data_IF_294673620227
#
_entry.id   IF_294673620227
#
_cell.length_a   1.000
_cell.length_b   1.000
_cell.length_c   1.000
_cell.angle_alpha   90.00
_cell.angle_beta   90.00
_cell.angle_gamma   90.00
#
_symmetry.space_group_name_H-M   'P 1'
#
loop_
_entity.id
_entity.type
_entity.pdbx_description
1 polymer ?
#
# COMPACT_ATOMS: atom_id res chain seq x y z
N UNK A 1 19.44 -12.83 60.43
CA UNK A 1 19.63 -13.28 59.69
C UNK A 1 18.56 -12.24 58.87
N UNK A 2 19.15 -12.53 59.17
CA UNK A 2 18.38 -12.34 57.90
C UNK A 2 18.11 -11.79 57.49
N UNK A 3 18.01 -11.81 57.56
CA UNK A 3 17.94 -10.89 56.19
C UNK A 3 17.75 -10.72 55.70
N UNK A 4 17.96 -10.88 56.08
CA UNK A 4 17.77 -10.54 54.65
C UNK A 4 17.39 -10.55 53.87
N UNK A 5 17.34 -10.69 53.52
CA UNK A 5 17.26 -10.45 52.70
C UNK A 5 16.51 -10.22 51.65
N UNK A 6 16.84 -10.31 52.27
CA UNK A 6 16.51 -9.99 51.47
C UNK A 6 15.70 -9.43 50.98
N UNK A 7 16.50 -9.12 50.71
CA UNK A 7 16.22 -8.87 50.00
C UNK A 7 16.06 -8.84 48.84
N UNK A 8 16.43 -8.70 49.05
CA UNK A 8 16.24 -8.95 48.51
C UNK A 8 16.11 -9.04 47.54
N UNK A 9 15.99 -8.94 47.86
CA UNK A 9 15.14 -8.95 46.72
C UNK A 9 14.97 -8.36 45.81
N UNK A 10 14.76 -7.88 46.13
CA UNK A 10 14.55 -7.33 44.78
C UNK A 10 14.60 -7.28 43.77
N UNK A 11 14.82 -6.73 44.10
CA UNK A 11 14.89 -7.31 42.88
C UNK A 11 14.51 -7.27 42.45
N UNK A 12 14.17 -6.99 42.52
CA UNK A 12 14.17 -7.00 41.10
C UNK A 12 13.85 -6.64 40.07
N UNK A 13 13.81 -6.88 40.87
CA UNK A 13 13.56 -6.69 40.24
C UNK A 13 13.10 -6.45 39.06
N UNK A 14 13.53 -5.61 39.51
CA UNK A 14 13.47 -5.58 38.62
C UNK A 14 13.00 -5.81 37.61
N UNK A 15 13.11 -5.75 37.88
CA UNK A 15 13.39 -5.72 36.86
C UNK A 15 12.69 -5.71 36.25
N UNK A 16 13.05 -5.30 36.21
CA UNK A 16 12.42 -5.04 35.63
C UNK A 16 12.12 -5.04 34.58
N UNK A 17 12.26 -4.85 34.90
CA UNK A 17 11.80 -4.64 33.87
C UNK A 17 11.84 -4.35 33.12
N UNK A 18 11.85 -4.16 33.65
CA UNK A 18 12.02 -4.50 32.50
C UNK A 18 11.72 -4.29 31.36
N UNK A 19 11.68 -4.11 31.32
CA UNK A 19 11.30 -3.87 30.25
C UNK A 19 10.78 -3.77 29.16
N UNK A 20 11.00 -4.46 29.79
CA UNK A 20 10.53 -4.88 28.39
C UNK A 20 10.28 -3.55 27.96
N UNK A 21 9.50 -2.86 27.89
CA UNK A 21 9.46 -2.12 27.27
C UNK A 21 9.83 -1.93 26.17
N UNK A 22 10.37 -2.45 26.06
CA UNK A 22 10.72 -2.08 24.94
C UNK A 22 9.83 -2.46 23.84
N UNK A 23 10.02 -2.91 23.64
CA UNK A 23 9.28 -3.39 22.83
C UNK A 23 8.09 -2.35 22.19
N UNK A 24 7.98 -2.18 22.57
CA UNK A 24 6.71 -1.14 22.05
C UNK A 24 7.22 -0.64 21.28
N UNK A 25 8.29 0.19 21.24
CA UNK A 25 8.07 0.92 20.03
C UNK A 25 8.44 0.47 19.40
N UNK A 26 9.01 0.23 19.04
CA UNK A 26 9.18 -0.28 17.64
C UNK A 26 8.29 -0.39 16.86
N UNK A 27 7.22 -0.83 17.26
CA UNK A 27 6.50 -0.99 16.20
C UNK A 27 5.99 -0.32 15.39
N UNK A 28 6.04 0.78 15.23
CA UNK A 28 5.30 1.76 15.16
C UNK A 28 5.78 1.93 13.72
N UNK A 29 7.17 1.93 13.57
CA UNK A 29 7.40 1.81 12.04
C UNK A 29 6.83 0.77 11.03
N UNK A 30 7.18 -0.16 11.35
CA UNK A 30 6.29 -1.26 10.30
C UNK A 30 5.09 -0.73 9.91
N UNK A 31 4.67 0.33 10.27
CA UNK A 31 3.03 0.32 9.86
C UNK A 31 3.55 1.42 8.63
N UNK A 32 4.84 1.65 8.19
CA UNK A 32 4.37 2.23 7.22
C UNK A 32 4.64 2.06 5.92
N UNK A 33 4.31 0.80 5.87
CA UNK A 33 4.59 -0.21 4.53
C UNK A 33 3.26 -0.06 3.90
N UNK A 34 3.19 -0.08 2.53
CA UNK A 34 2.06 -0.01 2.01
C UNK A 34 1.49 -1.60 2.19
N UNK A 35 0.09 -2.17 2.22
CA UNK A 35 -0.10 -3.05 2.91
C UNK A 35 -1.32 -3.60 1.70
N UNK A 36 -1.15 -5.03 1.47
CA UNK A 36 -2.55 -5.75 0.93
C UNK A 36 -3.65 -5.76 1.21
N UNK A 37 -4.72 -4.78 0.42
CA UNK A 37 -6.49 -4.63 1.05
C UNK A 37 -6.56 -5.24 -0.23
N UNK A 38 -8.16 -5.71 0.44
CA UNK A 38 -9.23 -5.99 -0.63
C UNK A 38 -10.27 -5.37 -0.89
N UNK A 39 -10.86 -5.42 -2.05
CA UNK A 39 -11.80 -4.36 -2.25
C UNK A 39 -13.44 -5.43 -1.91
N UNK A 40 -14.50 -4.40 -1.77
CA UNK A 40 -15.86 -5.62 -1.37
C UNK A 40 -15.88 -6.33 -2.88
N UNK A 41 -15.64 -6.39 -4.05
CA UNK A 41 -16.10 -7.30 -4.53
C UNK A 41 -14.87 -8.23 -4.93
N UNK A 42 -14.11 -8.30 -4.01
CA UNK A 42 -13.09 -9.45 -4.05
C UNK A 42 -10.89 -8.94 -4.11
N UNK A 43 -11.06 -8.21 -4.60
CA UNK A 43 -9.86 -7.64 -5.68
C UNK A 43 -8.98 -7.32 -4.48
N UNK A 44 -7.89 -7.61 -4.53
CA UNK A 44 -6.57 -7.74 -3.84
C UNK A 44 -5.82 -6.25 -4.57
N UNK A 45 -5.29 -5.22 -3.71
CA UNK A 45 -4.77 -4.28 -4.20
C UNK A 45 -3.54 -3.65 -3.17
N UNK A 46 -2.73 -3.22 -3.41
CA UNK A 46 -1.73 -2.33 -2.95
C UNK A 46 -1.53 -1.03 -3.54
N UNK A 47 -2.25 0.23 -2.78
CA UNK A 47 -1.95 1.91 -3.35
C UNK A 47 -0.66 2.51 -1.78
N UNK A 48 0.18 3.19 -2.65
CA UNK A 48 0.84 3.39 -1.92
C UNK A 48 2.45 4.10 -2.76
N UNK A 49 3.46 4.02 -2.49
CA UNK A 49 4.28 4.75 -3.63
C UNK A 49 4.72 5.82 -3.43
N UNK A 50 4.61 6.63 -2.04
CA UNK A 50 5.03 8.41 -2.10
C UNK A 50 6.75 8.26 -1.53
N UNK A 51 7.08 7.41 -1.12
CA UNK A 51 8.19 7.43 -0.65
C UNK A 51 8.79 6.30 -1.92
N UNK A 52 10.27 6.35 -1.34
CA UNK A 52 11.27 5.62 -2.22
C UNK A 52 10.94 4.47 -1.79
N UNK A 53 11.26 3.68 -0.35
CA UNK A 53 10.94 3.01 0.38
C UNK A 53 10.04 2.40 0.21
N UNK A 54 8.61 2.90 -0.12
CA UNK A 54 7.24 2.59 -0.44
C UNK A 54 7.51 1.97 -1.95
N UNK A 55 7.87 2.51 -2.77
CA UNK A 55 7.93 1.59 -4.32
C UNK A 55 8.91 0.72 -4.19
N UNK A 56 10.19 0.81 -3.50
CA UNK A 56 11.18 -0.53 -3.19
C UNK A 56 10.04 -1.97 -3.40
N UNK A 57 9.50 -1.45 -1.75
CA UNK A 57 8.64 -2.63 -0.96
C UNK A 57 7.72 -3.04 -1.96
N UNK A 58 7.07 -2.43 -2.83
CA UNK A 58 6.05 -2.50 -3.74
C UNK A 58 6.68 -3.29 -5.05
N UNK A 59 7.93 -2.84 -5.61
CA UNK A 59 8.07 -3.37 -6.75
C UNK A 59 8.80 -5.09 -6.30
N UNK A 60 9.42 -5.22 -4.92
CA UNK A 60 9.17 -6.16 -4.57
C UNK A 60 8.46 -7.22 -4.78
N UNK A 61 6.99 -7.24 -5.19
CA UNK A 61 6.36 -7.79 -4.93
C UNK A 61 5.48 -7.94 -6.51
N UNK A 62 6.25 -6.78 -7.01
CA UNK A 62 5.36 -6.68 -8.67
C UNK A 62 4.72 -8.27 -8.90
N UNK A 63 5.82 -9.11 -8.77
CA UNK A 63 5.16 -10.47 -9.59
C UNK A 63 4.09 -10.85 -8.92
N UNK A 64 3.23 -10.74 -7.72
CA UNK A 64 1.95 -11.20 -7.19
C UNK A 64 0.96 -10.77 -8.25
N UNK A 65 1.00 -9.05 -8.26
CA UNK A 65 0.46 -8.06 -9.35
C UNK A 65 0.17 -7.67 -10.48
N UNK A 66 -0.62 -8.67 -11.55
CA UNK A 66 -0.45 -8.86 -12.88
C UNK A 66 -0.70 -6.91 -13.70
N UNK A 67 -1.28 -6.24 -12.77
CA UNK A 67 -1.26 -4.69 -13.51
C UNK A 67 -0.61 -3.92 -12.32
N UNK A 68 0.29 -2.88 -12.52
CA UNK A 68 0.82 -1.81 -11.68
C UNK A 68 0.55 -0.56 -12.37
N UNK A 69 -0.39 0.27 -11.81
CA UNK A 69 -0.38 1.85 -12.63
C UNK A 69 0.34 2.28 -11.88
N UNK A 70 1.13 3.63 -12.29
CA UNK A 70 2.01 4.75 -11.53
C UNK A 70 1.82 5.68 -12.74
N UNK A 71 1.25 6.32 -11.56
CA UNK A 71 0.33 8.03 -11.85
C UNK A 71 1.31 8.62 -11.92
N UNK A 72 1.86 9.61 -12.96
CA UNK A 72 2.74 11.16 -12.81
C UNK A 72 2.16 12.47 -13.08
N UNK A 73 2.56 13.43 -12.95
CA UNK A 73 2.06 14.65 -13.73
C UNK A 73 2.81 14.88 -14.60
N UNK A 74 2.65 15.87 -15.99
CA UNK A 74 2.75 16.32 -17.28
C UNK A 74 4.39 16.30 -16.58
N UNK A 75 4.68 17.10 -15.73
CA UNK A 75 6.22 17.36 -15.73
C UNK A 75 7.35 15.90 -14.81
N UNK A 76 6.20 14.93 -14.78
CA UNK A 76 6.96 14.08 -14.46
C UNK A 76 7.21 13.55 -13.05
N UNK A 77 6.62 14.44 -12.32
CA UNK A 77 6.23 14.01 -10.66
C UNK A 77 5.32 13.62 -10.67
N UNK A 78 4.90 12.39 -9.33
CA UNK A 78 4.51 11.33 -9.36
C UNK A 78 3.34 11.86 -8.47
N UNK A 79 2.00 12.05 -8.83
CA UNK A 79 0.78 12.07 -8.55
C UNK A 79 -0.12 11.34 -7.52
N UNK A 80 -0.92 11.84 -6.88
CA UNK A 80 -2.17 10.87 -6.07
C UNK A 80 -3.45 11.49 -6.66
N UNK A 81 -3.78 10.38 -7.08
CA UNK A 81 -5.24 10.95 -7.54
C UNK A 81 -6.27 10.76 -6.51
N UNK A 82 -7.04 11.76 -6.32
CA UNK A 82 -8.76 11.79 -5.18
C UNK A 82 -9.24 9.67 -5.55
N UNK A 83 -9.29 9.62 -6.45
CA UNK A 83 -9.98 8.47 -6.80
C UNK A 83 -8.97 7.26 -7.90
N UNK A 84 -8.81 6.04 -7.96
CA UNK A 84 -9.07 5.52 -9.06
C UNK A 84 -9.53 3.84 -8.99
N UNK A 85 -10.46 4.21 -10.24
CA UNK A 85 -11.31 2.62 -10.36
C UNK A 85 -11.34 2.04 -11.38
N UNK A 86 -11.89 0.78 -10.80
CA UNK A 86 -11.20 -0.12 -12.49
C UNK A 86 -12.77 -0.87 -12.49
N UNK A 87 -13.25 -0.83 -13.72
CA UNK A 87 -14.30 -0.76 -14.58
C UNK A 87 -14.54 -1.63 -15.35
N UNK A 88 -15.81 -2.33 -15.40
CA UNK A 88 -16.26 -3.71 -16.47
C UNK A 88 -17.21 -3.41 -16.50
N UNK A 89 -18.01 -3.98 -17.60
CA UNK A 89 -19.18 -3.84 -18.22
C UNK A 89 -20.56 -4.15 -16.66
N UNK A 90 -19.92 -4.94 -16.07
CA UNK A 90 -20.84 -5.30 -15.39
C UNK A 90 -20.93 -4.16 -13.97
N UNK A 91 -20.08 -3.28 -13.71
CA UNK A 91 -19.83 -2.20 -12.53
C UNK A 91 -18.24 -1.77 -12.42
N UNK A 92 -18.23 -1.51 -11.15
CA UNK A 92 -16.58 -1.14 -10.56
C UNK A 92 -16.37 -2.63 -10.03
N UNK A 93 -15.03 -2.99 -10.08
CA UNK A 93 -14.43 -4.07 -8.96
C UNK A 93 -13.75 -3.54 -7.86
N UNK A 94 -13.24 -2.15 -7.90
CA UNK A 94 -12.58 -2.04 -7.28
C UNK A 94 -12.32 0.20 -7.34
N UNK A 95 -12.51 0.44 -6.37
CA UNK A 95 -12.47 2.11 -6.26
C UNK A 95 -11.12 2.22 -4.89
N UNK A 96 -10.64 3.13 -5.47
CA UNK A 96 -9.17 3.24 -4.22
C UNK A 96 -9.25 4.58 -4.27
N UNK A 97 -9.49 5.16 -3.18
CA UNK A 97 -9.83 6.27 -2.53
C UNK A 97 -8.39 7.17 -2.35
N UNK A 98 -7.47 8.38 -2.73
CA UNK A 98 -6.37 8.89 -2.28
C UNK A 98 -5.46 8.00 -2.95
N UNK A 99 -5.71 7.85 -4.26
CA UNK A 99 -4.71 6.14 -4.72
C UNK A 99 -3.41 7.00 -4.97
N UNK A 100 -2.53 6.33 -3.96
CA UNK A 100 -0.92 6.73 -4.40
C UNK A 100 -0.64 6.50 -5.51
N UNK A 101 0.58 7.27 -5.59
CA UNK A 101 1.19 7.32 -7.23
C UNK A 101 1.48 6.28 -7.55
N UNK A 102 1.85 4.81 -7.00
CA UNK A 102 1.69 3.31 -7.25
C UNK A 102 0.64 2.67 -6.85
N UNK A 103 -0.27 2.17 -7.55
CA UNK A 103 -1.40 0.79 -7.18
C UNK A 103 -1.24 -0.15 -7.94
N UNK A 104 -1.14 -1.12 -7.28
CA UNK A 104 -0.66 -2.65 -7.90
C UNK A 104 -1.86 -3.48 -7.24
N UNK A 105 -2.65 -4.11 -8.53
CA UNK A 105 -4.10 -4.55 -8.45
C UNK A 105 -3.80 -5.97 -9.21
N UNK A 106 -4.54 -7.22 -8.25
CA UNK A 106 -4.56 -8.16 -8.96
C UNK A 106 -5.68 -8.72 -9.85
N UNK A 107 -5.78 -8.49 -11.00
CA UNK A 107 -7.32 -8.71 -11.79
C UNK A 107 -6.91 -10.00 -12.81
N UNK A 108 -7.86 -10.65 -12.89
CA UNK A 108 -7.69 -11.94 -13.86
C UNK A 108 -7.41 -11.09 -15.12
N UNK A 109 -6.83 -12.08 -15.97
CA UNK A 109 -6.50 -11.42 -17.64
C UNK A 109 -8.21 -11.05 -18.21
N UNK A 110 -8.06 -9.88 -19.03
CA UNK A 110 -9.35 -9.16 -19.56
C UNK A 110 -8.96 -7.79 -19.93
N UNK A 111 -9.86 -7.57 -20.22
CA UNK A 111 -10.33 -6.12 -20.67
C UNK A 111 -10.90 -5.14 -19.61
N UNK A 112 -10.14 -4.28 -19.60
CA UNK A 112 -10.89 -3.30 -17.99
C UNK A 112 -10.71 -1.74 -18.29
N UNK A 113 -11.46 -1.15 -18.26
CA UNK A 113 -11.63 0.16 -17.90
C UNK A 113 -10.85 1.24 -16.48
N UNK A 114 -10.22 1.72 -16.33
CA UNK A 114 -9.65 2.72 -15.70
C UNK A 114 -9.85 3.83 -15.46
N UNK A 115 -10.39 4.61 -14.57
CA UNK A 115 -10.94 5.79 -14.30
C UNK A 115 -10.52 6.46 -13.27
N UNK A 116 -9.48 7.63 -13.29
CA UNK A 116 -8.79 8.76 -12.22
C UNK A 116 -9.20 9.92 -12.15
N UNK A 117 -9.41 9.98 -11.32
CA UNK A 117 -10.17 11.27 -10.42
C UNK A 117 -8.66 12.11 -10.54
N UNK A 118 -8.48 13.59 -10.61
CA UNK A 118 -7.59 14.33 -10.51
C UNK A 118 -8.61 15.95 -10.39
N UNK A 119 -8.27 16.75 -8.87
CA UNK A 119 -8.76 17.49 -8.91
C UNK A 119 -9.78 18.23 -9.82
N UNK A 120 -11.15 17.54 -9.45
CA UNK A 120 -11.82 17.08 -10.56
C UNK A 120 -11.94 16.65 -11.97
N UNK A 121 -11.26 16.55 -12.47
CA UNK A 121 -11.22 16.52 -13.49
C UNK A 121 -11.01 14.47 -13.87
N UNK A 122 -11.54 14.03 -14.57
CA UNK A 122 -11.87 12.50 -14.78
C UNK A 122 -11.05 11.90 -16.42
N UNK A 123 -9.90 10.95 -16.29
CA UNK A 123 -9.48 10.63 -17.62
C UNK A 123 -9.72 8.72 -17.31
N UNK A 124 -10.09 8.45 -18.45
CA UNK A 124 -10.20 6.87 -18.56
C UNK A 124 -8.78 6.28 -19.45
N UNK A 125 -8.82 5.06 -19.12
CA UNK A 125 -7.94 4.23 -19.74
C UNK A 125 -7.69 2.79 -20.23
N UNK A 126 -8.26 1.89 -21.42
CA UNK A 126 -8.51 0.95 -21.16
C UNK A 126 -7.32 0.27 -21.00
N UNK A 127 -7.41 -1.02 -20.60
CA UNK A 127 -6.29 -1.93 -20.28
C UNK A 127 -6.40 -3.35 -20.49
N UNK A 128 -5.70 -3.94 -21.14
CA UNK A 128 -5.89 -5.78 -21.24
C UNK A 128 -5.24 -5.89 -20.55
N UNK A 129 -5.27 -6.66 -19.46
CA UNK A 129 -4.53 -7.34 -18.71
C UNK A 129 -4.14 -8.93 -18.86
N UNK A 130 -2.80 -8.82 -18.85
CA UNK A 130 -2.36 -10.06 -19.46
C UNK A 130 -2.12 -11.17 -18.03
N UNK A 131 -1.37 -12.53 -18.18
CA UNK A 131 -1.30 -13.34 -16.92
C UNK A 131 0.35 -12.67 -17.00
N UNK A 132 0.96 -12.16 -17.25
CA UNK A 132 2.17 -11.47 -16.55
C UNK A 132 2.03 -10.60 -16.45
N UNK A 133 3.30 -9.83 -15.20
CA UNK A 133 3.00 -8.41 -14.86
C UNK A 133 3.62 -7.50 -15.80
N UNK A 134 2.53 -6.37 -15.54
CA UNK A 134 2.41 -5.09 -16.85
C UNK A 134 2.46 -3.64 -15.83
N UNK A 135 3.01 -2.97 -16.86
CA UNK A 135 3.06 -1.71 -15.55
C UNK A 135 2.42 -0.48 -16.56
N UNK A 136 1.23 0.15 -16.21
CA UNK A 136 1.02 0.84 -16.79
C UNK A 136 1.17 2.72 -16.49
N UNK A 137 2.14 3.34 -17.33
CA UNK A 137 2.63 4.72 -16.82
C UNK A 137 1.33 5.72 -17.15
N UNK A 138 0.86 6.06 -16.55
CA UNK A 138 -0.07 7.12 -16.81
C UNK A 138 0.07 8.31 -16.21
N UNK A 139 0.22 9.26 -16.84
CA UNK A 139 0.57 10.65 -17.20
C UNK A 139 -0.71 11.19 -16.93
N UNK A 140 -1.12 12.19 -16.14
CA UNK A 140 -1.97 12.56 -15.58
C UNK A 140 -2.03 14.02 -16.32
N UNK A 141 -3.38 14.34 -16.82
CA UNK A 141 -3.34 16.13 -17.65
C UNK A 141 -3.65 16.64 -16.54
N UNK A 142 -3.33 18.52 -16.42
CA UNK A 142 -3.57 18.83 -15.42
C UNK A 142 -4.11 20.52 -16.35
#
# INVERSE_FOLDING_TARGET
MNRTQWLSVWGFALGAAAHPYAMAQTSADSSEQPMVQRSGAGVDYISGGASENDRESMAARRGEFPLTVMMSMPNGELAVADRLSVLTPQGSLLIVRDAGPVVMIKLPPGPYVLEASYQGRIERRSVQVASSAQTLNWRIAS
#
